data_IF_093255647058
#
_entry.id   IF_093255647058
#
_cell.length_a   1.000
_cell.length_b   1.000
_cell.length_c   1.000
_cell.angle_alpha   90.00
_cell.angle_beta   90.00
_cell.angle_gamma   90.00
#
_symmetry.space_group_name_H-M   'P 1'
#
loop_
_entity.id
_entity.type
_entity.pdbx_description
1 polymer ?
#
# COMPACT_ATOMS: atom_id res chain seq x y z
N UNK A 1 17.26 6.09 0.79
CA UNK A 1 15.66 6.79 1.18
C UNK A 1 15.97 7.92 1.46
N UNK A 2 16.67 8.53 3.02
CA UNK A 2 17.01 9.67 3.60
C UNK A 2 16.69 10.91 3.08
N UNK A 3 17.89 10.94 1.33
CA UNK A 3 17.64 12.13 0.60
C UNK A 3 16.19 12.39 -0.28
N UNK A 4 15.65 11.23 -0.31
CA UNK A 4 14.51 11.10 -1.10
C UNK A 4 13.16 11.65 -0.17
N UNK A 5 13.26 11.66 1.56
CA UNK A 5 12.70 12.26 2.04
C UNK A 5 12.63 13.89 2.12
N UNK A 6 13.83 14.12 1.96
CA UNK A 6 14.40 15.54 1.75
C UNK A 6 13.62 15.98 0.17
N UNK A 7 13.90 15.68 -0.64
CA UNK A 7 13.18 15.71 -1.85
C UNK A 7 12.12 15.66 -1.88
N UNK A 8 11.07 14.78 -1.39
CA UNK A 8 9.93 15.12 -1.08
C UNK A 8 8.88 15.96 -0.52
N UNK A 9 9.80 16.51 1.06
CA UNK A 9 9.78 17.68 1.72
C UNK A 9 9.82 18.62 0.80
N UNK A 10 10.41 18.61 0.04
CA UNK A 10 10.83 19.74 -0.98
C UNK A 10 10.04 20.24 -1.94
N UNK A 11 9.70 19.09 -2.23
CA UNK A 11 8.43 18.66 -3.66
C UNK A 11 7.16 19.30 -3.48
N UNK A 12 6.58 18.24 -2.24
CA UNK A 12 5.11 18.47 -1.83
C UNK A 12 4.99 19.78 -0.96
N UNK A 13 6.06 19.98 0.18
CA UNK A 13 5.95 21.48 1.07
C UNK A 13 5.98 22.83 -0.20
N UNK A 14 6.86 22.50 -1.07
CA UNK A 14 7.25 24.03 -2.13
C UNK A 14 6.34 24.13 -2.90
N UNK A 15 5.16 23.20 -3.41
CA UNK A 15 4.23 23.09 -3.95
C UNK A 15 3.18 23.24 -3.20
N UNK A 16 3.05 23.05 -2.23
CA UNK A 16 1.81 23.72 -0.75
C UNK A 16 1.95 25.13 -1.02
N UNK A 17 3.27 25.86 -0.55
CA UNK A 17 3.72 27.18 -0.61
C UNK A 17 3.31 28.12 -1.53
N UNK A 18 3.79 27.42 -2.94
CA UNK A 18 3.50 28.14 -3.85
C UNK A 18 2.26 28.33 -4.31
N UNK A 19 1.44 26.67 -4.39
CA UNK A 19 0.06 27.01 -4.95
C UNK A 19 -1.15 27.92 -4.06
N UNK A 20 -0.86 27.35 -2.56
CA UNK A 20 -1.62 28.29 -1.84
C UNK A 20 -1.25 29.40 -1.13
N UNK A 21 -0.21 29.82 -1.17
CA UNK A 21 0.51 30.95 -0.31
C UNK A 21 0.16 30.40 1.19
N UNK A 22 0.06 29.30 1.96
CA UNK A 22 0.23 29.23 3.21
C UNK A 22 0.97 27.36 3.31
N UNK A 23 1.14 27.10 5.06
CA UNK A 23 2.07 26.06 5.14
C UNK A 23 0.69 25.22 6.13
N UNK A 24 -0.75 25.84 6.45
CA UNK A 24 -1.96 25.07 6.70
C UNK A 24 -3.07 25.64 6.18
N UNK A 25 -3.75 24.03 5.58
CA UNK A 25 -5.25 23.86 4.89
C UNK A 25 -5.90 23.16 5.52
N UNK A 26 -7.12 23.81 5.36
CA UNK A 26 -8.67 22.90 5.34
C UNK A 26 -8.36 22.16 4.52
N UNK A 27 -8.81 20.42 4.67
CA UNK A 27 -9.02 19.18 3.85
C UNK A 27 -10.59 18.99 4.50
N UNK A 28 -11.61 18.68 4.53
CA UNK A 28 -12.69 19.03 5.15
C UNK A 28 -13.16 19.27 6.09
N UNK A 29 -12.94 18.81 7.36
CA UNK A 29 -12.86 18.87 8.77
C UNK A 29 -11.35 18.71 9.47
N UNK A 30 -10.63 18.75 8.34
CA UNK A 30 -9.01 18.41 9.39
C UNK A 30 -8.30 19.96 8.34
N UNK A 31 -7.55 20.44 9.49
CA UNK A 31 -6.08 21.66 9.23
C UNK A 31 -4.90 20.68 9.15
N UNK A 32 -4.56 20.80 8.04
CA UNK A 32 -3.26 19.59 7.27
C UNK A 32 -1.96 21.12 7.73
N UNK A 33 -1.20 20.73 8.31
CA UNK A 33 0.07 21.56 8.39
C UNK A 33 1.22 20.75 7.48
N UNK A 34 1.75 21.38 6.76
CA UNK A 34 3.03 21.21 5.41
C UNK A 34 4.06 21.72 6.30
N UNK A 35 4.52 22.10 7.45
CA UNK A 35 5.31 23.34 7.91
C UNK A 35 6.92 21.75 8.45
N UNK A 36 7.71 21.77 7.76
CA UNK A 36 8.74 20.64 7.35
C UNK A 36 9.37 21.14 8.94
N UNK A 37 10.07 19.86 9.70
CA UNK A 37 10.46 18.63 8.81
C UNK A 37 9.38 18.07 9.27
N UNK A 38 8.80 16.89 8.42
CA UNK A 38 7.63 16.09 8.59
C UNK A 38 7.49 14.99 9.76
N UNK A 39 6.88 14.46 10.20
CA UNK A 39 7.03 13.13 11.64
C UNK A 39 7.22 12.09 10.88
N UNK A 40 8.57 10.88 11.01
CA UNK A 40 9.33 10.09 10.63
C UNK A 40 8.34 8.99 11.36
N UNK A 41 8.05 8.14 11.58
CA UNK A 41 7.61 7.06 12.71
C UNK A 41 7.53 5.57 11.64
N UNK A 42 8.05 4.88 12.75
CA UNK A 42 7.98 3.31 12.10
C UNK A 42 7.19 2.85 12.01
N UNK A 43 6.75 2.20 10.96
CA UNK A 43 5.56 1.06 10.40
C UNK A 43 5.34 0.49 11.66
N UNK A 44 6.08 -0.74 12.30
CA UNK A 44 5.53 -1.62 13.53
C UNK A 44 5.06 -0.60 14.85
N UNK A 45 5.97 0.92 15.13
CA UNK A 45 5.12 1.54 15.70
C UNK A 45 4.10 2.17 15.93
N UNK A 46 3.74 2.70 15.09
CA UNK A 46 2.69 3.51 14.10
C UNK A 46 1.28 1.77 14.12
N UNK A 47 1.79 1.14 14.41
CA UNK A 47 0.77 -0.54 14.20
C UNK A 47 0.51 -0.27 15.64
N UNK A 48 1.63 -0.23 16.61
CA UNK A 48 1.27 -0.63 18.19
C UNK A 48 0.75 0.71 18.57
N UNK A 49 0.88 1.68 18.14
CA UNK A 49 0.00 2.87 18.77
C UNK A 49 -1.48 3.30 18.79
N UNK A 50 -2.12 2.59 17.16
CA UNK A 50 -3.06 2.98 16.90
C UNK A 50 -3.91 1.70 16.74
N UNK A 51 -3.30 0.46 16.86
CA UNK A 51 -3.89 -0.81 16.66
C UNK A 51 -3.57 -1.86 17.83
N UNK A 52 -3.19 -1.41 18.65
CA UNK A 52 -2.17 -2.17 19.76
C UNK A 52 -1.42 -3.53 19.81
N UNK A 53 -1.12 -3.47 18.39
CA UNK A 53 -0.45 -4.73 17.77
C UNK A 53 1.15 -5.08 18.07
N UNK A 54 1.53 -5.86 18.32
CA UNK A 54 3.01 -6.15 17.98
C UNK A 54 3.09 -6.74 16.94
N UNK A 55 3.81 -6.38 15.89
CA UNK A 55 4.44 -7.13 14.64
C UNK A 55 4.28 -8.09 14.34
N UNK A 56 5.20 -9.19 15.38
CA UNK A 56 5.53 -10.48 15.54
C UNK A 56 4.86 -11.20 16.39
N UNK A 57 3.57 -10.67 16.95
CA UNK A 57 2.50 -11.58 17.79
C UNK A 57 1.50 -12.18 16.59
N UNK A 58 2.14 -13.17 16.32
CA UNK A 58 0.77 -13.55 15.22
C UNK A 58 -0.70 -13.81 15.45
N UNK A 59 -0.62 -15.06 16.87
CA UNK A 59 -2.42 -15.13 17.67
C UNK A 59 -3.05 -13.82 17.61
N UNK A 60 -2.33 -12.68 18.54
CA UNK A 60 -2.76 -11.36 18.54
C UNK A 60 -3.42 -10.55 17.04
N UNK A 61 -2.56 -10.61 16.11
CA UNK A 61 -2.68 -10.10 14.72
C UNK A 61 -4.16 -10.50 14.17
N UNK A 62 -3.58 -12.31 14.26
CA UNK A 62 -5.02 -12.95 13.51
C UNK A 62 -5.94 -12.94 14.61
N UNK A 63 -6.24 -12.61 15.95
CA UNK A 63 -7.11 -12.30 16.76
C UNK A 63 -8.28 -11.77 16.60
N UNK A 64 -7.00 -10.05 16.19
CA UNK A 64 -7.65 -8.52 16.10
C UNK A 64 -8.20 -8.94 14.59
N UNK A 65 -7.17 -9.47 13.01
CA UNK A 65 -8.36 -9.60 11.89
C UNK A 65 -9.93 -9.93 11.70
N UNK A 66 -10.02 -11.31 12.64
CA UNK A 66 -11.15 -11.77 13.11
C UNK A 66 -12.23 -10.81 13.91
N UNK A 67 -11.67 -10.10 15.50
CA UNK A 67 -12.42 -9.37 15.40
C UNK A 67 -13.05 -8.11 14.72
N UNK A 68 -12.42 -7.43 14.04
CA UNK A 68 -12.85 -6.56 12.76
C UNK A 68 -13.55 -7.14 11.61
N UNK A 69 -13.55 -8.39 11.24
CA UNK A 69 -13.89 -8.99 10.53
C UNK A 69 -13.62 -8.92 9.09
N UNK A 70 -11.92 -8.34 9.18
CA UNK A 70 -10.93 -8.61 8.20
C UNK A 70 -10.65 -9.59 7.58
N UNK A 71 -10.72 -10.55 8.35
CA UNK A 71 -10.30 -12.07 8.01
C UNK A 71 -11.43 -12.34 7.21
N UNK A 72 -13.07 -12.16 7.11
CA UNK A 72 -13.60 -12.50 6.42
C UNK A 72 -13.35 -12.01 4.88
N UNK A 73 -13.70 -10.61 5.24
CA UNK A 73 -13.18 -9.79 4.17
C UNK A 73 -12.46 -9.95 3.08
N UNK A 74 -11.26 -10.38 3.16
CA UNK A 74 -10.07 -11.22 3.09
C UNK A 74 -10.17 -12.55 2.23
N UNK A 75 -11.42 -13.08 2.82
CA UNK A 75 -11.79 -14.67 2.50
C UNK A 75 -12.72 -14.46 1.63
N UNK A 76 -13.79 -13.58 1.30
CA UNK A 76 -14.61 -13.32 0.28
C UNK A 76 -13.28 -12.94 -0.97
N UNK A 77 -12.73 -11.91 -0.75
CA UNK A 77 -12.04 -11.35 -1.79
C UNK A 77 -11.24 -12.51 -2.94
N UNK A 78 -10.43 -13.40 -1.69
CA UNK A 78 -10.06 -14.30 -2.49
C UNK A 78 -10.53 -14.93 -3.30
N UNK A 79 -12.05 -15.24 -3.11
CA UNK A 79 -13.14 -16.23 -3.20
C UNK A 79 -13.46 -15.67 -4.63
N UNK A 80 -13.86 -14.57 -4.89
CA UNK A 80 -14.11 -13.66 -5.84
C UNK A 80 -13.42 -13.67 -7.30
N UNK A 81 -11.52 -13.44 -6.72
CA UNK A 81 -10.46 -13.52 -7.22
C UNK A 81 -10.17 -14.97 -8.31
N UNK A 82 -10.03 -15.94 -7.81
CA UNK A 82 -11.01 -17.44 -7.69
C UNK A 82 -11.51 -17.71 -8.92
N UNK A 83 -12.71 -16.97 -8.79
CA UNK A 83 -14.30 -16.51 -9.61
C UNK A 83 -14.13 -15.87 -10.85
N UNK A 84 -12.78 -14.61 -11.45
CA UNK A 84 -12.21 -13.98 -12.47
C UNK A 84 -13.24 -12.69 -11.71
N UNK A 85 -14.09 -12.98 -10.69
CA UNK A 85 -14.30 -11.67 -10.34
C UNK A 85 -13.97 -10.53 -9.69
N UNK A 86 -13.68 -9.32 -10.05
CA UNK A 86 -12.37 -7.90 -9.13
C UNK A 86 -13.06 -7.81 -8.12
N UNK A 87 -12.43 -7.87 -6.78
CA UNK A 87 -13.03 -7.89 -5.66
C UNK A 87 -13.69 -6.29 -5.31
N UNK A 88 -12.75 -5.36 -6.29
CA UNK A 88 -12.76 -4.25 -6.18
C UNK A 88 -14.82 -3.99 -6.22
N UNK A 89 -15.55 -4.75 -7.45
CA UNK A 89 -16.58 -4.43 -7.74
C UNK A 89 -17.58 -5.14 -6.55
N UNK A 90 -17.24 -5.59 -5.32
CA UNK A 90 -18.20 -5.90 -4.71
C UNK A 90 -18.70 -5.18 -3.42
N UNK A 91 -17.59 -4.29 -3.53
CA UNK A 91 -17.76 -3.12 -2.07
C UNK A 91 -18.38 -1.79 -2.31
N UNK A 92 -19.34 -1.60 -3.81
CA UNK A 92 -20.10 -0.86 -4.15
C UNK A 92 -21.48 -0.86 -3.65
N UNK A 93 -22.43 0.04 -2.96
CA UNK A 93 -23.57 0.34 -2.54
C UNK A 93 -24.40 -0.14 -3.47
N UNK A 94 -25.52 -0.79 -3.17
CA UNK A 94 -26.76 -1.23 -4.54
C UNK A 94 -26.52 -3.08 -4.61
N UNK A 95 -25.90 -3.76 -4.31
CA UNK A 95 -26.25 -5.37 -5.14
C UNK A 95 -26.18 -6.06 -3.46
N UNK A 96 -26.53 -5.61 -2.77
CA UNK A 96 -27.89 -6.99 -1.92
C UNK A 96 -28.63 -7.79 -2.24
N UNK A 97 -29.23 -7.22 -3.08
CA UNK A 97 -30.35 -7.84 -3.88
C UNK A 97 -30.50 -8.56 -5.34
N UNK A 98 -29.49 -9.19 -5.60
CA UNK A 98 -29.22 -10.07 -6.71
C UNK A 98 -28.82 -11.81 -6.32
N UNK A 99 -29.96 -12.24 -6.96
CA UNK A 99 -29.85 -13.49 -6.31
C UNK A 99 -28.72 -14.55 -6.09
N UNK A 100 -27.77 -14.96 -5.34
CA UNK A 100 -26.56 -15.35 -5.19
C UNK A 100 -27.32 -16.66 -6.26
N UNK A 101 -25.62 -16.83 -7.12
CA UNK A 101 -25.96 -18.11 -8.20
C UNK A 101 -25.72 -19.17 -6.75
N UNK A 102 -26.75 -20.57 -7.56
CA UNK A 102 -26.79 -21.88 -6.30
C UNK A 102 -25.32 -22.11 -6.56
N UNK A 103 -24.75 -22.60 -4.80
CA UNK A 103 -24.04 -22.93 -4.72
C UNK A 103 -23.38 -24.24 -5.39
N UNK A 104 -22.36 -24.06 -7.11
CA UNK A 104 -21.69 -25.36 -7.35
C UNK A 104 -21.25 -26.03 -5.87
N UNK A 105 -21.75 -27.54 -6.09
CA UNK A 105 -21.40 -28.73 -4.92
C UNK A 105 -19.97 -28.23 -4.39
N UNK A 106 -19.70 -29.00 -3.00
CA UNK A 106 -18.59 -28.36 -2.10
C UNK A 106 -17.51 -29.46 -3.02
N UNK A 107 -16.85 -29.03 -3.37
CA UNK A 107 -15.66 -29.36 -3.05
C UNK A 107 -15.16 -29.22 -1.81
N UNK A 108 -14.09 -30.89 -1.67
CA UNK A 108 -13.03 -30.56 -0.56
C UNK A 108 -13.69 -29.68 0.73
N UNK A 109 -14.59 -30.20 1.75
CA UNK A 109 -14.41 -29.76 3.38
C UNK A 109 -12.92 -29.88 3.75
N UNK A 110 -12.40 -28.44 3.95
CA UNK A 110 -11.51 -28.54 5.23
C UNK A 110 -10.20 -28.10 4.49
N UNK A 111 -10.28 -27.07 3.82
CA UNK A 111 -8.70 -26.73 3.54
C UNK A 111 -9.02 -25.06 4.29
N UNK A 112 -7.69 -24.78 5.57
CA UNK A 112 -8.09 -23.83 6.58
C UNK A 112 -7.45 -23.04 5.53
N UNK A 113 -7.96 -21.81 5.74
CA UNK A 113 -7.89 -20.56 4.78
C UNK A 113 -6.72 -19.70 5.53
N UNK A 114 -5.52 -20.23 4.96
CA UNK A 114 -4.20 -19.42 5.45
C UNK A 114 -3.98 -17.81 4.94
N UNK A 115 -3.54 -16.96 5.35
CA UNK A 115 -3.50 -15.95 4.88
C UNK A 115 -1.65 -16.17 5.45
N UNK A 116 -0.90 -15.15 4.53
CA UNK A 116 0.29 -15.14 4.85
C UNK A 116 0.48 -13.89 6.16
N UNK A 117 1.25 -14.01 7.33
CA UNK A 117 1.07 -13.21 8.41
C UNK A 117 1.62 -11.41 7.80
N UNK A 118 2.45 -11.64 7.04
CA UNK A 118 3.10 -10.18 7.03
C UNK A 118 2.01 -9.24 5.81
N UNK A 119 0.91 -10.53 4.40
CA UNK A 119 -0.02 -9.05 4.32
C UNK A 119 -1.01 -9.33 4.92
N UNK A 120 -1.19 -9.99 6.24
CA UNK A 120 -2.60 -9.49 7.07
C UNK A 120 -1.98 -8.21 8.37
N UNK A 121 -1.19 -8.37 8.91
CA UNK A 121 -0.49 -7.16 9.22
C UNK A 121 -0.02 -5.85 8.29
N UNK A 122 -0.50 -6.17 6.93
CA UNK A 122 -0.42 -4.85 5.83
C UNK A 122 -1.88 -4.60 5.75
N UNK A 123 -2.70 -5.66 5.86
CA UNK A 123 -4.23 -5.35 5.87
C UNK A 123 -4.90 -4.39 6.74
N UNK A 124 -4.18 -5.07 8.26
CA UNK A 124 -4.31 -4.19 9.66
C UNK A 124 -4.16 -3.09 9.36
N UNK A 125 -2.60 -2.54 8.77
CA UNK A 125 -2.29 -1.05 8.81
C UNK A 125 -3.20 -0.18 8.15
N UNK A 126 -3.96 -0.76 6.50
CA UNK A 126 -4.47 -0.03 6.17
C UNK A 126 -5.63 0.16 6.76
N UNK A 127 -6.64 -0.91 7.08
CA UNK A 127 -7.90 -0.44 8.10
C UNK A 127 -7.79 0.31 9.15
N UNK A 128 -6.57 0.21 9.78
CA UNK A 128 -6.80 0.57 11.34
C UNK A 128 -5.40 1.79 11.87
N UNK A 129 -4.59 2.22 10.21
CA UNK A 129 -3.65 2.80 10.84
C UNK A 129 -3.70 4.43 10.07
N UNK A 130 -3.91 4.04 8.41
CA UNK A 130 -3.75 5.22 7.67
C UNK A 130 -4.52 6.00 8.11
N UNK A 131 -5.86 6.18 8.25
CA UNK A 131 -6.93 6.78 9.00
C UNK A 131 -6.73 7.87 10.12
N UNK A 132 -5.34 7.69 11.03
CA UNK A 132 -4.99 8.60 12.01
C UNK A 132 -3.67 9.71 11.15
N UNK A 133 -3.41 9.37 9.81
CA UNK A 133 -2.17 10.19 9.69
C UNK A 133 -2.70 11.25 8.99
N UNK A 134 -3.17 12.68 9.41
CA UNK A 134 -3.85 13.47 9.21
C UNK A 134 -2.90 14.12 8.44
N UNK A 135 -1.98 14.79 9.20
CA UNK A 135 -0.62 15.60 9.10
C UNK A 135 0.65 15.01 8.48
N UNK A 136 1.14 15.49 7.49
CA UNK A 136 1.85 14.33 6.51
C UNK A 136 3.29 13.80 7.49
N UNK A 137 3.27 12.59 7.54
CA UNK A 137 3.95 11.81 8.05
C UNK A 137 4.49 10.57 7.03
N UNK A 138 6.11 10.71 7.41
CA UNK A 138 6.73 9.58 6.58
C UNK A 138 6.79 7.99 7.25
N UNK A 139 5.83 7.20 6.46
CA UNK A 139 6.16 5.56 8.08
C UNK A 139 7.31 5.08 7.22
N UNK A 140 7.94 4.45 8.13
CA UNK A 140 9.74 3.82 7.95
C UNK A 140 9.70 2.57 7.76
N UNK A 141 10.67 1.58 7.51
CA UNK A 141 10.84 0.48 8.13
C UNK A 141 10.02 -0.24 7.75
N UNK A 142 9.04 -0.66 6.47
CA UNK A 142 8.63 -1.96 6.01
C UNK A 142 9.19 -3.39 6.31
N UNK A 143 7.89 -4.34 6.93
CA UNK A 143 8.31 -5.89 6.70
C UNK A 143 9.06 -5.78 5.21
N UNK A 144 10.39 -6.71 4.75
CA UNK A 144 10.86 -6.79 4.04
C UNK A 144 9.59 -7.62 2.85
N UNK A 145 9.13 -8.38 3.08
CA UNK A 145 8.34 -9.80 2.23
C UNK A 145 7.17 -8.13 1.33
N UNK A 146 6.96 -7.49 1.91
CA UNK A 146 6.18 -6.73 1.47
C UNK A 146 6.64 -5.50 0.36
N UNK A 147 8.19 -5.98 0.08
CA UNK A 147 8.90 -5.03 -0.63
C UNK A 147 9.68 -5.04 -1.39
N UNK A 148 9.60 -6.55 -2.36
CA UNK A 148 10.36 -6.85 -3.21
C UNK A 148 11.22 -6.99 -3.62
N UNK A 149 11.32 -4.88 -4.44
CA UNK A 149 12.41 -4.15 -4.94
C UNK A 149 13.16 -3.39 -4.45
N UNK A 150 13.58 -3.90 -3.19
CA UNK A 150 13.64 -2.28 -2.01
C UNK A 150 14.66 -3.53 -1.47
N UNK A 151 15.74 -2.50 -1.15
CA UNK A 151 17.22 -2.75 -0.34
C UNK A 151 16.71 -3.37 0.76
N UNK A 152 17.18 -4.39 1.31
CA UNK A 152 17.21 -4.74 2.86
C UNK A 152 17.92 -3.85 4.29
N UNK A 153 17.08 -3.71 4.71
CA UNK A 153 18.04 -2.95 6.04
C UNK A 153 19.04 -3.72 6.40
N UNK A 154 20.36 -2.83 6.37
CA UNK A 154 21.83 -3.84 6.88
C UNK A 154 21.92 -4.68 7.85
N UNK A 155 21.39 -3.77 8.69
CA UNK A 155 21.29 -4.06 10.44
C UNK A 155 20.28 -4.97 10.88
N UNK A 156 19.39 -4.87 10.19
CA UNK A 156 18.04 -6.38 10.32
C UNK A 156 17.46 -6.20 8.78
N UNK A 157 17.86 -7.54 8.58
CA UNK A 157 17.19 -7.92 6.88
C UNK A 157 15.70 -7.83 6.73
N UNK A 158 15.42 -7.95 8.07
CA UNK A 158 13.89 -8.55 7.87
C UNK A 158 12.83 -6.72 7.67
N UNK A 159 13.52 -6.11 7.51
CA UNK A 159 13.12 -4.62 7.29
C UNK A 159 13.37 -4.00 5.81
N UNK A 160 13.00 -3.36 5.00
CA UNK A 160 12.89 -2.60 4.02
C UNK A 160 13.24 -1.27 4.21
N UNK A 161 14.64 -0.71 3.32
CA UNK A 161 14.69 0.77 3.13
C UNK A 161 13.71 1.50 2.45
N UNK A 162 12.59 1.30 2.86
CA UNK A 162 11.35 2.06 2.29
C UNK A 162 10.70 3.11 3.01
N UNK A 163 10.55 4.28 2.40
CA UNK A 163 9.30 4.75 3.37
C UNK A 163 7.67 4.88 2.15
N UNK A 164 6.84 5.49 3.10
CA UNK A 164 5.76 6.32 2.46
C UNK A 164 5.47 7.41 3.07
N UNK A 165 4.64 8.32 2.15
CA UNK A 165 4.66 9.73 3.21
C UNK A 165 2.66 9.23 3.26
N UNK A 166 2.40 9.69 4.34
CA UNK A 166 1.22 9.54 4.30
C UNK A 166 0.72 11.42 4.62
N UNK A 167 -0.44 12.06 4.05
CA UNK A 167 -1.15 12.78 4.26
C UNK A 167 -3.03 12.39 3.93
N UNK A 168 -3.60 12.66 5.08
CA UNK A 168 -4.77 12.58 5.64
C UNK A 168 -5.26 11.57 4.69
N UNK A 169 -4.56 10.23 5.15
CA UNK A 169 -4.69 8.86 5.24
C UNK A 169 -4.56 8.43 3.64
N UNK A 170 -4.28 9.16 3.09
CA UNK A 170 -3.63 8.73 1.65
C UNK A 170 -2.01 8.60 1.55
N UNK A 171 -1.54 7.78 0.90
CA UNK A 171 -0.26 7.48 0.31
C UNK A 171 -0.04 8.42 -0.76
N UNK A 172 0.99 9.49 -0.55
CA UNK A 172 0.90 10.66 -1.33
C UNK A 172 2.57 10.62 -2.03
N UNK A 173 3.57 9.06 -1.75
CA UNK A 173 4.32 9.14 -2.47
C UNK A 173 4.82 8.14 -1.50
N UNK A 174 5.56 6.82 -2.22
CA UNK A 174 6.17 5.83 -1.96
C UNK A 174 7.63 5.70 -2.32
N UNK A 175 8.52 5.99 -1.67
CA UNK A 175 10.13 5.80 -2.03
C UNK A 175 11.04 4.74 -1.41
N UNK A 176 12.01 4.47 -1.97
CA UNK A 176 13.37 3.08 -1.48
C UNK A 176 14.24 3.43 -1.80
N UNK A 177 15.19 2.49 -1.32
CA UNK A 177 16.69 2.60 -1.49
C UNK A 177 16.56 1.43 -2.80
N UNK A 178 16.99 1.00 -3.96
CA UNK A 178 16.63 0.37 -5.16
C UNK A 178 17.37 -1.27 -4.91
N UNK A 179 16.84 -1.97 -4.71
CA UNK A 179 17.49 -3.03 -5.20
C UNK A 179 18.41 -3.41 -6.33
N UNK A 180 19.52 -3.63 -6.48
CA UNK A 180 20.69 -3.52 -7.79
C UNK A 180 21.24 -4.18 -7.45
N UNK A 181 21.08 -5.07 -6.54
CA UNK A 181 21.70 -7.13 -6.62
C UNK A 181 20.88 -8.02 -7.58
N UNK A 182 21.40 -7.98 -8.63
CA UNK A 182 20.09 -9.27 -9.52
C UNK A 182 20.15 -10.71 -8.85
N UNK A 183 20.40 -11.10 -7.96
CA UNK A 183 21.00 -12.54 -7.32
C UNK A 183 19.18 -12.58 -6.54
N UNK A 184 19.59 -11.94 -5.83
CA UNK A 184 18.20 -10.95 -4.85
C UNK A 184 16.85 -10.76 -5.60
N UNK A 185 17.20 -9.74 -6.58
CA UNK A 185 16.17 -9.25 -7.45
C UNK A 185 15.29 -10.62 -8.21
N UNK A 186 16.23 -11.41 -8.65
CA UNK A 186 16.23 -12.94 -9.20
C UNK A 186 15.03 -13.68 -8.32
N UNK A 187 15.76 -13.95 -6.88
CA UNK A 187 14.87 -14.60 -6.14
C UNK A 187 13.96 -14.21 -5.69
N UNK A 188 13.53 -13.13 -5.26
CA UNK A 188 12.38 -12.44 -5.08
C UNK A 188 10.72 -12.28 -6.07
N UNK A 189 11.49 -12.15 -7.16
CA UNK A 189 10.65 -12.46 -8.79
C UNK A 189 9.97 -13.44 -8.60
N UNK A 190 11.32 -14.69 -8.33
CA UNK A 190 10.88 -16.03 -8.51
C UNK A 190 9.71 -16.58 -7.24
N UNK A 191 10.08 -16.14 -6.47
CA UNK A 191 9.10 -16.39 -5.40
C UNK A 191 7.65 -15.52 -5.20
N UNK A 192 7.38 -14.40 -6.30
CA UNK A 192 6.22 -13.72 -6.06
C UNK A 192 5.35 -14.56 -7.53
N UNK A 193 6.16 -15.37 -8.47
CA UNK A 193 5.65 -16.46 -9.61
C UNK A 193 4.91 -17.79 -8.75
N UNK A 194 5.97 -18.26 -7.83
CA UNK A 194 5.81 -19.67 -7.55
C UNK A 194 4.73 -19.46 -5.92
N UNK A 195 3.48 -19.59 -6.66
CA UNK A 195 1.96 -19.45 -6.15
C UNK A 195 0.76 -19.37 -6.60
N UNK A 196 1.22 -18.03 -7.81
CA UNK A 196 0.01 -18.19 -8.73
C UNK A 196 -0.37 -19.47 -9.51
N UNK A 197 -1.64 -19.48 -10.07
CA UNK A 197 -2.16 -20.54 -10.69
C UNK A 197 -1.47 -20.21 -12.48
N UNK A 198 -1.71 -21.17 -13.35
CA UNK A 198 -1.91 -20.59 -14.50
C UNK A 198 -2.06 -19.93 -15.52
N UNK A 199 -3.26 -19.12 -14.59
CA UNK A 199 -3.82 -18.04 -15.32
C UNK A 199 -3.62 -17.02 -14.67
N UNK A 200 -2.58 -16.32 -14.55
CA UNK A 200 -1.32 -15.02 -13.89
C UNK A 200 -0.38 -14.47 -15.07
N UNK A 201 -0.63 -13.95 -15.82
CA UNK A 201 0.06 -13.22 -17.03
C UNK A 201 2.05 -12.70 -16.17
N UNK A 202 1.72 -13.26 -15.04
CA UNK A 202 3.38 -13.05 -14.21
C UNK A 202 4.17 -13.39 -14.65
N UNK A 203 5.28 -13.11 -15.51
CA UNK A 203 6.52 -13.88 -16.19
C UNK A 203 7.24 -13.00 -15.58
N UNK A 204 8.46 -13.79 -15.21
CA UNK A 204 10.08 -13.50 -14.78
C UNK A 204 10.35 -12.26 -15.81
N UNK A 205 10.90 -11.22 -15.46
CA UNK A 205 11.52 -10.03 -16.41
C UNK A 205 12.62 -10.22 -16.47
N UNK A 206 13.09 -11.22 -17.34
CA UNK A 206 14.50 -11.59 -17.14
C UNK A 206 15.36 -10.43 -18.16
N UNK A 207 14.93 -9.88 -18.76
CA UNK A 207 15.01 -8.26 -19.39
C UNK A 207 15.84 -7.84 -18.08
N UNK A 208 15.07 -7.11 -17.34
CA UNK A 208 15.19 -6.10 -16.02
C UNK A 208 16.08 -6.73 -15.11
N UNK A 209 16.30 -8.35 -14.88
CA UNK A 209 17.58 -8.54 -14.03
C UNK A 209 18.55 -8.65 -14.61
N UNK A 210 18.13 -8.90 -16.13
CA UNK A 210 19.84 -9.15 -16.99
C UNK A 210 20.60 -7.61 -16.69
N UNK A 211 19.61 -6.98 -16.71
CA UNK A 211 19.92 -5.27 -17.04
C UNK A 211 20.81 -4.56 -15.37
N UNK A 212 20.01 -5.47 -14.13
CA UNK A 212 20.78 -5.01 -13.31
C UNK A 212 22.10 -5.94 -13.05
N UNK A 213 22.47 -6.58 -13.89
CA UNK A 213 24.27 -7.46 -14.08
C UNK A 213 24.82 -6.74 -14.53
N UNK A 214 24.51 -6.20 -15.45
CA UNK A 214 25.66 -4.83 -15.96
C UNK A 214 26.21 -4.14 -14.91
N UNK A 215 25.24 -3.50 -14.05
CA UNK A 215 26.05 -3.17 -12.62
C UNK A 215 24.89 -1.65 -12.68
N UNK A 216 24.00 -1.62 -12.06
CA UNK A 216 22.96 -0.80 -11.55
C UNK A 216 23.80 0.07 -9.98
N UNK A 217 24.35 1.16 -10.21
CA UNK A 217 24.65 2.14 -8.90
C UNK A 217 23.64 2.33 -7.81
N UNK A 218 24.18 2.26 -7.01
CA UNK A 218 23.09 2.54 -5.79
C UNK A 218 22.31 4.02 -5.65
N UNK A 219 20.82 3.40 -5.95
CA UNK A 219 19.85 4.41 -6.34
C UNK A 219 18.53 4.51 -5.09
N UNK A 220 17.79 5.74 -5.34
CA UNK A 220 16.51 5.67 -4.84
C UNK A 220 15.53 5.81 -5.68
N UNK A 221 14.50 5.28 -5.59
CA UNK A 221 13.23 5.45 -6.51
C UNK A 221 12.55 6.56 -5.45
N UNK A 222 11.38 7.16 -6.38
CA UNK A 222 10.05 8.07 -5.24
C UNK A 222 9.08 8.37 -6.47
N UNK A 223 7.69 7.79 -6.18
CA UNK A 223 6.92 8.06 -7.12
C UNK A 223 6.12 8.88 -6.05
N UNK A 224 5.45 9.78 -6.70
CA UNK A 224 4.61 11.22 -6.05
C UNK A 224 3.01 10.75 -6.76
N UNK A 225 1.95 10.69 -6.12
CA UNK A 225 0.56 10.90 -6.54
C UNK A 225 0.08 12.14 -6.77
N UNK A 226 0.47 12.24 -8.29
CA UNK A 226 -0.29 14.05 -8.62
C UNK A 226 -1.62 14.25 -8.18
N UNK A 227 -2.32 13.41 -8.57
CA UNK A 227 -4.10 13.27 -8.46
C UNK A 227 -4.04 13.47 -7.01
N UNK A 228 -3.49 12.70 -6.17
CA UNK A 228 -3.59 13.05 -4.66
C UNK A 228 -3.14 13.82 -4.20
N UNK A 229 -1.57 14.81 -4.81
CA UNK A 229 -1.92 16.02 -4.44
C UNK A 229 -2.31 17.61 -5.08
N UNK A 230 -2.91 17.14 -5.76
CA UNK A 230 -3.95 18.39 -6.73
C UNK A 230 -4.98 18.10 -5.72
N UNK A 231 -5.63 16.97 -5.61
CA UNK A 231 -7.10 16.93 -4.63
C UNK A 231 -6.65 17.14 -3.11
N UNK A 232 -5.61 17.56 -2.54
CA UNK A 232 -5.53 18.29 -1.57
C UNK A 232 -5.12 19.46 -1.48
N UNK A 233 -4.47 19.87 -2.36
CA UNK A 233 -4.00 21.20 -2.90
C UNK A 233 -5.35 21.96 -3.23
N UNK A 234 -6.24 21.27 -4.11
CA UNK A 234 -7.64 22.16 -4.35
C UNK A 234 -8.84 22.15 -3.40
N UNK A 235 -8.48 21.09 -2.31
CA UNK A 235 -9.73 20.83 -1.65
C UNK A 235 -10.61 20.07 -2.02
N UNK A 236 -10.43 19.16 -3.00
CA UNK A 236 -11.18 18.20 -3.68
C UNK A 236 -10.99 17.09 -2.74
N UNK A 237 -12.67 16.17 -2.28
CA UNK A 237 -12.83 14.61 -1.92
C UNK A 237 -12.92 13.91 -2.49
N UNK A 238 -13.21 14.22 -3.94
CA UNK A 238 -13.29 13.05 -4.89
C UNK A 238 -11.71 13.14 -6.24
N UNK A 239 -11.18 11.91 -6.47
CA UNK A 239 -10.06 11.82 -7.59
C UNK A 239 -10.88 12.93 -9.14
N UNK A 240 -12.28 12.00 -8.94
CA UNK A 240 -12.84 12.69 -10.32
C UNK A 240 -12.87 14.19 -10.40
N UNK A 241 -13.00 15.07 -9.49
CA UNK A 241 -12.55 16.06 -9.29
C UNK A 241 -11.13 17.15 -9.75
N UNK A 242 -10.50 16.26 -10.07
CA UNK A 242 -9.74 16.53 -10.55
C UNK A 242 -8.29 15.76 -11.82
N UNK A 243 -9.14 15.20 -12.67
CA UNK A 243 -9.01 14.71 -13.32
C UNK A 243 -10.58 15.21 -14.47
N UNK A 244 -9.44 15.81 -15.87
CA UNK A 244 -10.78 16.33 -16.58
C UNK A 244 -11.95 14.93 -17.63
N UNK A 245 -11.38 14.23 -17.91
CA UNK A 245 -12.55 12.98 -18.40
C UNK A 245 -12.44 11.54 -17.34
N UNK A 246 -12.63 11.79 -16.19
CA UNK A 246 -12.65 10.57 -15.61
C UNK A 246 -13.24 9.47 -15.31
N UNK A 247 -12.69 8.11 -15.51
CA UNK A 247 -13.60 6.59 -16.14
C UNK A 247 -15.14 6.78 -15.67
N UNK A 248 -15.87 6.60 -16.20
CA UNK A 248 -17.46 6.57 -16.13
C UNK A 248 -17.64 5.17 -16.08
N UNK A 249 -18.28 4.32 -15.55
CA UNK A 249 -19.33 3.55 -15.94
C UNK A 249 -20.09 3.40 -17.32
N UNK A 250 -20.05 2.64 -18.40
CA UNK A 250 -20.82 2.35 -19.44
C UNK A 250 -22.33 3.07 -19.04
N UNK A 251 -23.06 4.02 -19.78
CA UNK A 251 -24.33 3.82 -19.88
C UNK A 251 -25.20 2.87 -20.61
N UNK A 252 -26.22 1.85 -20.01
CA UNK A 252 -26.40 1.22 -20.25
C UNK A 252 -27.59 1.22 -21.52
#
# INVERSE_FOLDING_TARGET
YHDMMEICEAIIGGAARDVIGATRIKFGQHEIDYTTPWRRARYADLLREYAGLDINDRPAVLAKAQEIGLLAKLQKAQAALEQGVDPAKLSAPGMEQQPMPTPAQPGAAGAEFHVDHVLLVNALFEELVEQHLINPTFVLDYPAPLCPLTKRHPDDPSLALRFELYIKGMEMGNAYSELNDPDVQRENLAGQIEGEGDETMRVMDEDFVESLEYGMPPAGGLGIGIDRMVMLLTGSTSIRDVILFPLQRPRE
#
